data_IF_939240957705
#
_entry.id   IF_939240957705
#
_cell.length_a   1.000
_cell.length_b   1.000
_cell.length_c   1.000
_cell.angle_alpha   90.00
_cell.angle_beta   90.00
_cell.angle_gamma   90.00
#
_symmetry.space_group_name_H-M   'P 1'
#
loop_
_entity.id
_entity.type
_entity.pdbx_description
1 polymer ?
#
# COMPACT_ATOMS: atom_id res chain seq x y z
N UNK A 1 -39.28 29.11 3.92
CA UNK A 1 -40.34 27.78 3.23
C UNK A 1 -39.59 26.70 2.84
N UNK A 2 -40.26 26.01 3.90
CA UNK A 2 -39.41 24.69 3.59
C UNK A 2 -39.82 23.88 2.43
N UNK A 3 -39.49 23.50 1.24
CA UNK A 3 -39.84 22.48 0.21
C UNK A 3 -40.02 21.12 1.33
N UNK A 4 -41.16 20.23 0.84
CA UNK A 4 -41.48 18.80 1.27
C UNK A 4 -40.58 17.97 0.76
N UNK A 5 -39.63 16.92 1.39
CA UNK A 5 -38.73 16.39 0.69
C UNK A 5 -40.36 14.87 -0.33
N UNK A 6 -40.87 15.39 -1.72
CA UNK A 6 -41.46 13.98 -1.83
C UNK A 6 -40.77 13.00 -2.33
N UNK A 7 -40.42 12.24 -1.26
CA UNK A 7 -40.20 10.93 -1.60
C UNK A 7 -41.08 9.96 -2.53
N UNK A 8 -40.83 9.77 -3.78
CA UNK A 8 -41.70 9.55 -5.11
C UNK A 8 -41.69 7.97 -4.98
N UNK A 9 -42.91 7.36 -4.81
CA UNK A 9 -42.52 6.23 -4.40
C UNK A 9 -42.15 5.05 -5.68
N UNK A 10 -42.47 5.75 -7.03
CA UNK A 10 -41.86 4.59 -8.45
C UNK A 10 -40.32 4.63 -8.48
N UNK A 11 -39.00 5.11 -7.12
CA UNK A 11 -38.02 4.86 -7.46
C UNK A 11 -37.85 3.52 -6.40
N UNK A 12 -38.65 2.89 -5.34
CA UNK A 12 -38.34 1.39 -5.46
C UNK A 12 -39.03 0.64 -6.47
N UNK A 13 -39.28 1.15 -7.42
CA UNK A 13 -40.19 0.84 -8.75
C UNK A 13 -38.36 -0.59 -9.83
N UNK A 14 -37.81 0.10 -9.64
CA UNK A 14 -36.64 -0.06 -10.42
C UNK A 14 -36.76 -1.85 -10.40
N UNK A 15 -36.65 -2.21 -11.49
CA UNK A 15 -36.32 -4.07 -11.52
C UNK A 15 -35.21 -4.07 -11.75
N UNK A 16 -34.21 -4.34 -10.19
CA UNK A 16 -33.14 -4.47 -10.01
C UNK A 16 -33.01 -5.64 -10.02
N UNK A 17 -31.33 -6.08 -9.90
CA UNK A 17 -31.06 -7.74 -9.91
C UNK A 17 -31.46 -8.42 -8.73
N UNK A 18 -32.16 -8.81 -8.83
CA UNK A 18 -32.57 -9.90 -7.31
C UNK A 18 -31.61 -9.76 -6.48
N UNK A 19 -31.67 -9.18 -5.50
CA UNK A 19 -30.94 -9.42 -4.14
C UNK A 19 -30.85 -10.70 -4.00
N UNK A 20 -29.47 -11.95 -3.66
CA UNK A 20 -29.41 -13.34 -3.70
C UNK A 20 -30.32 -13.22 -1.87
N UNK A 21 -32.01 -13.60 -2.25
CA UNK A 21 -32.46 -13.98 -0.95
C UNK A 21 -31.85 -15.02 -0.34
N UNK A 22 -31.43 -15.69 -0.48
CA UNK A 22 -30.08 -16.95 0.14
C UNK A 22 -29.30 -15.98 0.98
N UNK A 23 -28.64 -15.04 0.91
CA UNK A 23 -27.47 -14.37 1.30
C UNK A 23 -28.13 -14.14 2.56
N UNK A 24 -29.29 -12.79 2.80
CA UNK A 24 -30.33 -12.45 3.85
C UNK A 24 -30.81 -13.69 4.44
N UNK A 25 -31.35 -14.21 4.35
CA UNK A 25 -32.12 -15.35 4.86
C UNK A 25 -31.18 -16.10 5.91
N UNK A 26 -29.68 -16.37 5.23
CA UNK A 26 -28.86 -16.35 5.82
C UNK A 26 -28.17 -15.76 7.17
N UNK A 27 -28.23 -14.35 7.08
CA UNK A 27 -27.75 -12.90 7.93
C UNK A 27 -28.63 -13.13 9.05
N UNK A 28 -30.25 -13.43 8.74
CA UNK A 28 -31.35 -13.11 9.88
C UNK A 28 -31.18 -14.85 10.37
N UNK A 29 -31.18 -16.03 10.01
CA UNK A 29 -30.80 -16.75 10.43
C UNK A 29 -29.86 -16.49 11.76
N UNK A 30 -28.46 -16.38 11.25
CA UNK A 30 -27.26 -16.40 12.02
C UNK A 30 -27.65 -15.07 13.50
N UNK A 31 -28.20 -13.92 13.18
CA UNK A 31 -28.48 -13.25 13.57
C UNK A 31 -29.54 -13.60 14.70
N UNK A 32 -30.60 -14.23 14.24
CA UNK A 32 -31.27 -15.06 15.29
C UNK A 32 -30.94 -16.17 15.95
N UNK A 33 -29.91 -16.93 16.02
CA UNK A 33 -28.89 -17.77 16.41
C UNK A 33 -28.35 -16.98 17.61
N UNK A 34 -27.89 -15.64 17.48
CA UNK A 34 -27.20 -15.10 17.94
C UNK A 34 -27.90 -14.25 19.58
N UNK A 35 -28.93 -13.76 18.85
CA UNK A 35 -29.99 -13.06 19.56
C UNK A 35 -31.29 -13.88 19.90
N UNK A 36 -31.40 -15.01 19.53
CA UNK A 36 -32.91 -15.44 19.94
C UNK A 36 -34.05 -14.63 19.25
N UNK A 37 -34.70 -15.01 19.61
CA UNK A 37 -36.18 -13.79 19.31
C UNK A 37 -36.43 -12.22 19.57
N UNK A 38 -34.96 -11.69 20.17
CA UNK A 38 -34.85 -10.23 20.76
C UNK A 38 -34.98 -9.89 18.85
N UNK A 39 -33.83 -10.47 18.36
CA UNK A 39 -33.51 -9.73 16.95
C UNK A 39 -34.98 -9.74 16.12
N UNK A 40 -35.59 -10.56 16.13
CA UNK A 40 -37.13 -11.27 15.16
C UNK A 40 -38.08 -10.21 15.54
N UNK A 41 -38.06 -10.06 17.17
CA UNK A 41 -39.25 -9.06 17.70
C UNK A 41 -39.40 -7.42 17.41
N UNK A 42 -37.46 -7.08 16.89
CA UNK A 42 -37.66 -6.06 16.35
C UNK A 42 -38.57 -5.27 15.18
N UNK A 43 -38.44 -6.96 14.45
CA UNK A 43 -39.24 -6.14 12.99
C UNK A 43 -40.88 -6.75 12.81
N UNK A 44 -41.03 -8.05 13.79
CA UNK A 44 -42.25 -7.95 14.13
C UNK A 44 -43.66 -7.09 13.75
N UNK A 45 -44.25 -7.35 13.34
CA UNK A 45 -45.58 -6.77 13.19
C UNK A 45 -47.02 -7.27 13.67
N UNK A 46 -47.04 -8.62 13.71
CA UNK A 46 -47.73 -9.36 14.73
C UNK A 46 -49.31 -9.48 13.39
N UNK A 47 -48.86 -8.61 11.81
CA UNK A 47 -49.72 -8.91 11.07
C UNK A 47 -49.17 -10.61 9.81
N UNK A 48 -49.67 -11.43 10.02
CA UNK A 48 -49.40 -12.45 9.07
C UNK A 48 -49.78 -12.47 7.55
N UNK A 49 -49.23 -12.93 6.67
CA UNK A 49 -49.65 -12.92 5.15
C UNK A 49 -50.38 -14.84 5.01
N UNK A 50 -50.81 -15.07 3.92
CA UNK A 50 -51.78 -16.34 3.67
C UNK A 50 -51.20 -17.39 3.95
N UNK A 51 -49.97 -17.46 4.23
CA UNK A 51 -48.66 -18.44 4.95
C UNK A 51 -48.11 -18.33 5.84
N UNK A 52 -48.58 -17.59 6.91
CA UNK A 52 -48.76 -17.36 8.43
C UNK A 52 -47.30 -16.58 8.74
N UNK A 53 -46.87 -16.52 7.97
CA UNK A 53 -45.49 -15.48 7.67
C UNK A 53 -45.83 -14.31 8.18
N UNK A 54 -44.90 -13.41 9.48
CA UNK A 54 -45.23 -12.31 9.59
C UNK A 54 -44.61 -11.05 8.44
N UNK A 55 -45.35 -10.34 8.38
CA UNK A 55 -45.20 -9.21 7.05
C UNK A 55 -43.71 -8.46 7.53
N UNK A 56 -43.67 -7.99 8.62
CA UNK A 56 -43.13 -6.53 9.06
C UNK A 56 -41.32 -7.71 8.98
N UNK A 57 -41.03 -8.87 9.04
CA UNK A 57 -39.70 -9.73 9.14
C UNK A 57 -39.58 -9.65 7.75
N UNK A 58 -40.77 -10.09 6.97
CA UNK A 58 -40.48 -10.19 5.43
C UNK A 58 -40.40 -9.02 5.10
N UNK A 59 -41.38 -7.91 5.10
CA UNK A 59 -40.38 -6.44 4.79
C UNK A 59 -38.97 -6.03 4.95
N UNK A 60 -38.57 -6.27 6.16
CA UNK A 60 -37.32 -6.03 6.56
C UNK A 60 -36.54 -6.59 5.99
N UNK A 61 -36.85 -8.21 5.93
CA UNK A 61 -35.93 -9.11 5.03
C UNK A 61 -35.33 -8.18 3.34
N UNK A 62 -36.39 -7.92 2.53
CA UNK A 62 -36.32 -6.75 1.44
C UNK A 62 -35.51 -6.28 1.74
N UNK A 63 -35.93 -5.07 3.13
CA UNK A 63 -35.13 -3.92 3.06
C UNK A 63 -33.89 -4.03 3.29
N UNK A 64 -32.99 -4.99 4.14
CA UNK A 64 -31.94 -5.77 3.91
C UNK A 64 -31.31 -6.15 2.70
N UNK A 65 -31.96 -7.09 1.80
CA UNK A 65 -31.20 -7.67 0.77
C UNK A 65 -30.84 -6.37 -0.28
N UNK A 66 -31.80 -5.27 -0.35
CA UNK A 66 -31.62 -4.38 -0.99
C UNK A 66 -30.22 -3.46 -0.35
N UNK A 67 -30.28 -3.18 0.71
CA UNK A 67 -28.77 -2.89 1.16
C UNK A 67 -27.53 -3.43 1.05
N UNK A 68 -27.33 -4.98 1.42
CA UNK A 68 -26.19 -5.78 1.47
C UNK A 68 -26.05 -6.17 0.41
N UNK A 69 -26.98 -6.44 -1.18
CA UNK A 69 -26.58 -5.93 -2.31
C UNK A 69 -25.08 -5.61 -2.81
N UNK A 70 -25.08 -4.54 -2.42
CA UNK A 70 -23.49 -3.47 -2.30
C UNK A 70 -22.27 -4.16 -1.65
N UNK A 71 -22.41 -5.13 -0.98
CA UNK A 71 -21.04 -6.23 -1.00
C UNK A 71 -21.54 -7.48 -1.10
N UNK A 72 -19.59 -8.28 -1.30
CA UNK A 72 -19.42 -9.66 -1.67
C UNK A 72 -20.08 -10.11 -0.24
N UNK A 73 -20.37 -11.35 -0.72
CA UNK A 73 -20.96 -12.76 0.56
C UNK A 73 -19.82 -12.82 1.66
N UNK A 74 -18.94 -12.47 1.14
CA UNK A 74 -17.39 -13.07 2.41
C UNK A 74 -17.28 -11.81 3.42
N UNK A 75 -17.65 -10.54 2.57
CA UNK A 75 -17.59 -9.20 3.87
C UNK A 75 -18.52 -9.67 5.12
N UNK A 76 -20.13 -9.19 3.98
CA UNK A 76 -21.22 -10.22 4.70
C UNK A 76 -21.40 -11.15 5.88
N UNK A 77 -20.35 -12.36 5.38
CA UNK A 77 -19.75 -13.23 6.61
C UNK A 77 -18.51 -12.47 7.63
N UNK A 78 -18.15 -11.86 7.33
CA UNK A 78 -16.99 -11.18 8.27
C UNK A 78 -17.90 -10.21 9.13
N UNK A 79 -18.52 -9.54 8.65
CA UNK A 79 -19.47 -8.42 9.21
C UNK A 79 -20.26 -9.24 10.41
N UNK A 80 -20.77 -10.65 10.13
CA UNK A 80 -20.87 -11.43 10.94
C UNK A 80 -20.51 -11.58 12.37
N UNK A 81 -19.33 -12.29 11.93
CA UNK A 81 -18.42 -12.50 12.89
C UNK A 81 -18.22 -11.43 13.45
N UNK A 82 -18.23 -10.45 13.28
CA UNK A 82 -17.39 -9.28 14.61
C UNK A 82 -18.85 -8.74 15.24
N UNK A 83 -20.66 -9.03 14.99
CA UNK A 83 -21.11 -9.08 15.64
C UNK A 83 -21.81 -9.18 17.20
N UNK A 84 -20.72 -10.81 17.58
CA UNK A 84 -20.80 -11.07 18.90
C UNK A 84 -19.71 -10.09 19.60
N UNK A 85 -18.82 -9.55 19.17
CA UNK A 85 -17.42 -8.85 19.77
C UNK A 85 -18.23 -7.40 20.17
N UNK A 86 -18.97 -6.78 18.63
CA UNK A 86 -19.01 -5.28 19.15
C UNK A 86 -20.47 -5.02 19.67
N UNK A 87 -21.19 -6.02 19.54
CA UNK A 87 -22.96 -5.82 19.59
C UNK A 87 -22.79 -7.30 20.54
N UNK A 88 -21.98 -7.82 21.81
CA UNK A 88 -22.49 -8.41 22.26
C UNK A 88 -24.24 -9.08 23.05
N UNK A 89 -24.58 -7.84 23.72
CA UNK A 89 -25.61 -7.95 24.71
C UNK A 89 -27.53 -7.76 23.71
N UNK A 90 -27.17 -6.62 22.79
CA UNK A 90 -28.17 -6.38 21.39
C UNK A 90 -28.05 -6.54 20.25
N UNK A 91 -28.81 -6.90 19.42
CA UNK A 91 -28.66 -6.76 17.39
C UNK A 91 -28.39 -5.77 17.33
N UNK A 92 -27.54 -5.99 16.01
CA UNK A 92 -27.44 -4.53 15.25
C UNK A 92 -28.46 -4.37 14.69
N UNK A 93 -28.96 -2.78 14.31
CA UNK A 93 -29.88 -2.68 13.55
C UNK A 93 -29.50 -2.27 11.83
N UNK A 94 -30.06 -2.66 11.06
CA UNK A 94 -30.24 -2.59 9.25
C UNK A 94 -28.59 -1.19 9.25
N UNK A 95 -28.45 -0.19 9.94
CA UNK A 95 -27.99 0.87 9.34
C UNK A 95 -26.47 0.40 10.04
N UNK A 96 -26.41 -0.27 11.49
CA UNK A 96 -24.86 -0.47 12.30
C UNK A 96 -24.55 -1.54 11.71
N UNK A 97 -25.22 -2.87 10.77
CA UNK A 97 -24.92 -3.78 9.91
C UNK A 97 -23.99 -3.55 8.84
N UNK A 98 -24.61 -2.59 7.69
CA UNK A 98 -24.22 -1.92 6.68
C UNK A 98 -22.75 -1.36 7.12
N UNK A 99 -22.80 -0.61 8.10
CA UNK A 99 -21.49 0.03 8.62
C UNK A 99 -20.18 -1.02 9.18
N UNK A 100 -21.06 -1.87 9.44
CA UNK A 100 -19.67 -3.22 9.80
C UNK A 100 -19.57 -3.54 8.22
N UNK A 101 -20.54 -3.77 7.72
CA UNK A 101 -19.92 -4.36 6.33
C UNK A 101 -18.88 -3.31 5.67
N UNK A 102 -19.13 -2.29 5.74
CA UNK A 102 -18.36 -1.02 4.98
C UNK A 102 -17.19 -0.91 5.93
N UNK A 103 -16.65 -1.36 7.01
CA UNK A 103 -15.64 -1.69 7.51
C UNK A 103 -15.13 -2.36 7.69
N UNK A 104 -15.72 -3.71 6.71
CA UNK A 104 -14.74 -5.18 6.70
C UNK A 104 -14.12 -5.60 5.30
N UNK A 105 -15.22 -4.26 4.22
CA UNK A 105 -14.83 -4.12 3.21
C UNK A 105 -13.19 -3.76 3.07
N UNK A 106 -12.37 -4.32 2.01
CA UNK A 106 -10.92 -4.01 1.98
C UNK A 106 -10.55 -2.35 1.64
N UNK A 107 -9.74 -1.79 2.10
CA UNK A 107 -9.84 -0.28 2.06
C UNK A 107 -9.16 -0.44 1.05
N UNK A 108 -9.73 0.58 -0.43
CA UNK A 108 -8.87 0.67 -1.50
C UNK A 108 -7.39 1.54 -1.21
N UNK A 109 -6.23 0.66 -0.76
CA UNK A 109 -4.89 0.74 -0.35
C UNK A 109 -4.95 1.76 -1.37
N UNK A 110 -4.46 3.14 -1.20
CA UNK A 110 -3.61 4.11 -2.64
C UNK A 110 -2.69 3.29 -3.21
N UNK A 111 -3.57 2.76 -4.37
CA UNK A 111 -2.01 2.40 -5.13
C UNK A 111 -1.66 4.07 -5.86
N UNK A 112 -0.69 4.14 -6.05
CA UNK A 112 -0.03 5.12 -6.64
C UNK A 112 -0.24 5.24 -7.89
N UNK A 113 -1.20 5.89 -8.94
CA UNK A 113 -1.39 6.00 -9.88
C UNK A 113 -0.20 5.87 -10.93
N UNK A 114 0.63 6.44 -10.02
CA UNK A 114 2.21 6.75 -11.06
C UNK A 114 3.16 5.54 -10.30
N UNK A 115 3.31 4.62 -9.81
CA UNK A 115 4.16 3.23 -9.95
C UNK A 115 4.23 3.47 -11.81
N UNK A 116 5.51 3.80 -11.89
CA UNK A 116 6.26 4.38 -13.44
C UNK A 116 6.70 2.54 -13.18
N UNK A 117 5.87 2.01 -14.03
CA UNK A 117 6.62 0.76 -14.24
C UNK A 117 8.12 1.12 -14.95
N UNK A 118 8.93 0.98 -14.15
CA UNK A 118 10.26 1.35 -15.19
C UNK A 118 10.47 -0.07 -15.81
N UNK A 119 10.48 0.31 -17.45
CA UNK A 119 10.51 -0.75 -17.91
C UNK A 119 11.74 -1.94 -17.68
N UNK A 120 11.50 -3.25 -18.12
CA UNK A 120 12.56 -4.30 -17.78
C UNK A 120 13.83 -3.91 -18.34
N UNK A 121 14.28 -3.01 -19.45
CA UNK A 121 15.07 -2.21 -19.64
C UNK A 121 15.93 -1.01 -18.71
N UNK A 122 15.12 -0.32 -18.41
CA UNK A 122 15.41 0.65 -17.19
C UNK A 122 15.66 0.08 -15.71
N UNK A 123 15.44 -0.71 -15.62
CA UNK A 123 15.80 -1.44 -13.75
C UNK A 123 17.25 -2.25 -14.44
N UNK A 124 17.28 -2.85 -15.67
CA UNK A 124 18.61 -3.57 -16.15
C UNK A 124 19.71 -3.11 -15.80
N UNK A 125 19.21 -1.50 -16.63
CA UNK A 125 20.04 -0.67 -16.68
C UNK A 125 21.03 0.06 -15.67
N UNK A 126 20.16 0.28 -14.39
CA UNK A 126 20.46 0.94 -13.27
C UNK A 126 21.41 -0.17 -12.47
N UNK A 127 20.59 -1.44 -12.52
CA UNK A 127 20.98 -2.46 -11.93
C UNK A 127 22.70 -2.32 -12.72
N UNK A 128 22.74 -2.76 -13.64
CA UNK A 128 24.51 -2.23 -14.61
C UNK A 128 25.00 -0.81 -13.84
N UNK A 129 24.30 0.26 -13.39
CA UNK A 129 24.95 1.25 -12.96
C UNK A 129 25.42 1.23 -11.81
N UNK A 130 24.61 0.64 -10.38
CA UNK A 130 24.67 0.50 -9.28
C UNK A 130 26.25 -0.56 -9.14
N UNK A 131 26.01 -2.05 -9.78
CA UNK A 131 27.66 -2.53 -9.75
C UNK A 131 28.65 -1.70 -10.08
N UNK A 132 28.94 -1.31 -10.96
CA UNK A 132 29.68 -0.14 -11.75
C UNK A 132 30.19 1.17 -10.79
N UNK A 133 29.07 1.24 -10.16
CA UNK A 133 29.54 2.10 -8.79
C UNK A 133 30.23 1.62 -7.62
N UNK A 134 29.46 0.57 -7.72
CA UNK A 134 30.12 -0.42 -6.09
C UNK A 134 31.75 -0.75 -6.59
N UNK A 135 31.83 -1.33 -7.69
CA UNK A 135 33.26 -1.46 -7.99
C UNK A 135 34.19 -0.39 -8.00
N UNK A 136 33.96 0.57 -8.47
CA UNK A 136 34.89 1.80 -8.56
C UNK A 136 35.01 2.38 -6.86
N UNK A 137 33.71 2.34 -6.33
CA UNK A 137 34.26 2.32 -4.97
C UNK A 137 35.37 1.18 -4.12
N UNK A 138 35.27 -0.02 -4.64
CA UNK A 138 35.78 -1.21 -4.56
C UNK A 138 37.26 -0.57 -4.38
N UNK A 139 37.81 -0.48 -6.28
CA UNK A 139 38.81 0.02 -6.59
C UNK A 139 39.43 0.83 -5.61
N UNK A 140 39.15 2.40 -5.79
CA UNK A 140 39.26 3.03 -4.57
C UNK A 140 39.14 3.04 -3.20
N UNK A 141 38.77 2.26 -2.58
CA UNK A 141 39.11 1.68 -1.20
C UNK A 141 40.11 0.14 -1.13
N UNK A 142 40.27 -0.14 -2.17
CA UNK A 142 41.75 -0.77 -2.33
C UNK A 142 42.99 -0.42 -2.62
N UNK A 143 42.67 0.91 -3.42
CA UNK A 143 43.95 1.37 -3.67
C UNK A 143 44.25 2.35 -2.61
N UNK A 144 43.46 2.50 -1.71
CA UNK A 144 43.90 3.66 -0.42
C UNK A 144 44.45 2.95 0.78
N UNK A 145 44.09 1.21 0.76
CA UNK A 145 44.09 0.43 1.63
C UNK A 145 45.90 -0.12 1.58
N UNK A 146 46.21 -0.02 -0.07
CA UNK A 146 47.83 -1.02 -0.72
C UNK A 146 48.01 -0.16 -0.46
N UNK A 147 47.79 1.71 -0.54
CA UNK A 147 49.03 2.64 -1.09
C UNK A 147 49.07 2.50 -2.37
N UNK A 148 48.68 1.37 -3.31
CA UNK A 148 49.37 1.35 -4.42
C UNK A 148 48.94 2.15 -6.01
N UNK A 149 49.39 3.23 -6.34
CA UNK A 149 48.69 3.91 -7.63
C UNK A 149 50.09 3.32 -8.95
N UNK A 150 48.67 2.87 -9.63
CA UNK A 150 49.67 1.63 -10.73
C UNK A 150 49.95 3.12 -11.85
N UNK A 151 51.55 3.49 -11.79
CA UNK A 151 51.77 4.60 -12.43
C UNK A 151 52.10 3.87 -14.27
N UNK A 152 52.02 4.96 -14.96
CA UNK A 152 52.83 4.51 -16.38
C UNK A 152 54.31 4.07 -16.15
N UNK A 153 54.75 3.63 -17.22
CA UNK A 153 56.41 3.43 -17.14
C UNK A 153 57.46 4.32 -17.76
N UNK A 154 56.68 5.40 -17.77
CA UNK A 154 57.48 7.18 -17.95
C UNK A 154 57.77 7.83 -17.58
N UNK A 155 58.23 8.78 -18.28
CA UNK A 155 58.67 10.08 -17.37
C UNK A 155 57.55 10.89 -16.61
N UNK A 156 56.59 10.97 -17.60
CA UNK A 156 55.20 11.09 -16.82
C UNK A 156 54.65 10.54 -15.29
N UNK A 157 54.70 8.93 -15.47
CA UNK A 157 54.30 8.03 -14.63
C UNK A 157 55.58 8.34 -13.17
N UNK A 158 57.03 8.50 -13.46
CA UNK A 158 57.63 9.38 -12.21
C UNK A 158 57.20 10.66 -11.81
N UNK A 159 57.03 11.54 -12.35
CA UNK A 159 56.44 12.81 -12.44
C UNK A 159 55.38 12.50 -10.95
N UNK A 160 54.30 11.71 -11.57
CA UNK A 160 52.68 11.40 -11.17
C UNK A 160 53.31 10.82 -9.46
N UNK A 161 54.31 9.74 -9.24
CA UNK A 161 54.65 9.31 -8.12
C UNK A 161 55.27 10.21 -7.03
N UNK A 162 55.96 11.44 -7.00
CA UNK A 162 56.58 12.76 -6.95
C UNK A 162 55.40 13.49 -6.63
N UNK A 163 54.69 13.78 -7.38
CA UNK A 163 53.70 14.49 -7.05
C UNK A 163 52.62 13.74 -5.67
N UNK A 164 52.22 12.86 -5.52
CA UNK A 164 51.19 11.86 -4.53
C UNK A 164 52.46 12.14 -3.52
N UNK A 165 53.47 11.45 -3.78
CA UNK A 165 54.52 11.36 -2.30
C UNK A 165 54.56 12.93 -1.70
N UNK A 166 54.39 13.77 -2.61
CA UNK A 166 54.34 15.24 -2.25
C UNK A 166 53.44 16.04 -1.26
N UNK A 167 52.22 15.55 -1.83
CA UNK A 167 51.49 15.79 -1.25
C UNK A 167 50.65 15.11 -0.03
N UNK A 168 51.23 13.73 0.08
CA UNK A 168 51.28 13.28 1.15
C UNK A 168 51.63 13.12 2.62
N UNK A 169 52.94 14.22 1.86
CA UNK A 169 53.67 14.25 3.26
C UNK A 169 53.61 16.21 3.39
N UNK A 170 52.44 16.63 2.56
CA UNK A 170 51.92 18.15 3.18
C UNK A 170 52.61 18.96 3.05
N UNK A 171 53.70 19.08 1.87
CA UNK A 171 54.30 19.92 1.36
C UNK A 171 54.32 20.87 0.41
N UNK A 172 54.07 22.13 -0.17
CA UNK A 172 54.47 23.34 -0.91
C UNK A 172 54.92 22.86 -2.41
N UNK A 173 53.90 21.97 -3.31
CA UNK A 173 54.30 21.36 -4.61
C UNK A 173 55.31 22.18 -5.19
N UNK A 174 55.49 23.67 -5.10
CA UNK A 174 55.85 24.84 -6.12
C UNK A 174 57.90 24.63 -5.16
N UNK A 175 57.47 24.26 -4.10
CA UNK A 175 59.10 24.59 -3.92
C UNK A 175 60.08 23.02 -3.81
N UNK A 176 59.19 21.91 -4.04
CA UNK A 176 59.93 20.44 -4.56
C UNK A 176 60.21 20.50 -6.13
N UNK A 177 59.28 21.18 -7.05
CA UNK A 177 59.62 21.35 -8.80
C UNK A 177 60.77 22.70 -8.85
N UNK A 178 60.80 23.52 -8.29
CA UNK A 178 61.60 24.49 -8.23
C UNK A 178 63.68 23.97 -7.73
N UNK A 179 63.21 22.78 -6.30
CA UNK A 179 64.31 22.37 -6.33
C UNK A 179 65.13 21.41 -7.01
N UNK A 180 64.24 20.33 -7.98
CA UNK A 180 64.75 19.40 -8.65
C UNK A 180 64.59 19.92 -10.19
N UNK A 181 64.12 21.18 -10.38
CA UNK A 181 64.84 21.94 -11.62
C UNK A 181 65.96 22.41 -11.65
N UNK A 182 66.38 22.96 -10.59
CA UNK A 182 67.62 23.36 -10.28
C UNK A 182 68.72 22.64 -10.04
N UNK A 183 68.31 21.32 -9.32
CA UNK A 183 68.90 20.12 -9.40
C UNK A 183 69.73 19.70 -10.84
N UNK A 184 68.52 19.54 -11.68
CA UNK A 184 69.05 19.14 -13.49
C UNK A 184 69.37 20.51 -14.04
N UNK A 185 69.29 21.20 -14.20
CA UNK A 185 69.85 22.02 -14.87
C UNK A 185 71.12 22.62 -14.10
N UNK A 186 71.45 22.57 -13.05
CA UNK A 186 73.22 22.53 -12.54
C UNK A 186 73.96 21.31 -13.70
N UNK A 187 73.41 20.37 -14.04
CA UNK A 187 74.02 18.77 -14.23
C UNK A 187 74.47 19.09 -16.08
N UNK A 188 73.71 20.46 -16.69
CA UNK A 188 74.32 20.83 -18.17
C UNK A 188 75.52 22.25 -17.95
N UNK A 189 76.80 21.30 -17.98
CA UNK A 189 78.04 21.98 -18.05
C UNK A 189 78.77 20.80 -18.01
#
# INVERSE_FOLDING_TARGET
MLKPVVVNADDFRRAQPAADETVVNNVFKVLHGYYGNLFLNKFASGVLDGKGRDMGVASARSVWAHKLRAFDESIVVTALEQCQVRHPEFPPGLPQFVAMCANAAPRATYQPSNAIEMSGALRSQYARQARAIVEKHEVKAERRRSGYIPLPPTLDGLKQAIAAAVGEAGGDEAAELLRLDRMFTQGVH
#
